data_IF_657830698444
#
_entry.id   IF_657830698444
#
_cell.length_a   1.000
_cell.length_b   1.000
_cell.length_c   1.000
_cell.angle_alpha   90.00
_cell.angle_beta   90.00
_cell.angle_gamma   90.00
#
_symmetry.space_group_name_H-M   'P 1'
#
loop_
_entity.id
_entity.type
_entity.pdbx_description
1 polymer ?
#
# COMPACT_ATOMS: atom_id res chain seq x y z
N UNK A 1 50.14 -27.20 -6.38
CA UNK A 1 48.61 -26.85 -6.33
C UNK A 1 47.69 -27.16 -5.13
N UNK A 2 47.27 -25.65 -4.83
CA UNK A 2 46.54 -25.82 -3.38
C UNK A 2 45.45 -24.43 -3.92
N UNK A 3 44.52 -24.62 -4.48
CA UNK A 3 43.55 -23.65 -4.71
C UNK A 3 43.38 -22.85 -3.32
N UNK A 4 43.45 -21.31 -3.34
CA UNK A 4 43.24 -20.93 -2.20
C UNK A 4 41.72 -19.80 -2.53
N UNK A 5 40.64 -20.87 -1.97
CA UNK A 5 39.33 -20.00 -1.99
C UNK A 5 39.01 -18.98 -1.08
N UNK A 6 38.56 -17.97 -2.15
CA UNK A 6 38.49 -16.70 -1.06
C UNK A 6 37.37 -16.27 -0.10
N UNK A 7 37.83 -16.94 1.06
CA UNK A 7 37.38 -16.49 2.66
C UNK A 7 36.88 -15.63 2.97
N UNK A 8 37.48 -14.62 2.25
CA UNK A 8 37.28 -13.09 2.75
C UNK A 8 36.43 -12.69 2.38
N UNK A 9 35.40 -12.79 0.77
CA UNK A 9 34.62 -12.51 -0.06
C UNK A 9 33.42 -13.26 0.86
N UNK A 10 33.33 -14.50 1.53
CA UNK A 10 32.06 -15.05 2.35
C UNK A 10 31.88 -14.15 3.59
N UNK A 11 33.07 -13.74 4.11
CA UNK A 11 32.79 -13.26 5.23
C UNK A 11 32.27 -11.34 5.45
N UNK A 12 32.61 -11.00 4.22
CA UNK A 12 31.81 -9.91 4.44
C UNK A 12 30.26 -9.85 3.71
N UNK A 13 29.99 -11.02 2.70
CA UNK A 13 28.46 -11.09 2.23
C UNK A 13 27.48 -11.07 3.37
N UNK A 14 28.33 -11.75 4.82
CA UNK A 14 27.30 -12.63 5.84
C UNK A 14 27.28 -10.89 6.68
N UNK A 15 28.21 -10.34 6.46
CA UNK A 15 27.91 -8.47 7.58
C UNK A 15 27.29 -7.73 6.74
N UNK A 16 27.15 -7.64 5.41
CA UNK A 16 26.02 -6.52 4.71
C UNK A 16 24.76 -7.15 4.78
N UNK A 17 24.21 -8.44 4.92
CA UNK A 17 22.68 -8.94 4.97
C UNK A 17 22.33 -8.17 6.40
N UNK A 18 22.62 -8.31 7.25
CA UNK A 18 22.10 -8.07 8.43
C UNK A 18 21.97 -6.46 8.93
N UNK A 19 23.32 -5.31 7.99
CA UNK A 19 22.95 -3.84 8.26
C UNK A 19 22.03 -3.15 7.22
N UNK A 20 21.39 -4.12 6.16
CA UNK A 20 20.51 -3.39 5.07
C UNK A 20 19.33 -3.87 5.79
N UNK A 21 18.84 -4.82 6.70
CA UNK A 21 18.01 -4.59 7.80
C UNK A 21 17.54 -3.68 8.28
N UNK A 22 18.69 -3.62 9.23
CA UNK A 22 18.36 -2.46 10.41
C UNK A 22 18.70 -1.13 10.09
N UNK A 23 18.72 -0.63 8.67
CA UNK A 23 18.51 0.44 7.72
C UNK A 23 17.48 0.70 7.82
N UNK A 24 16.32 -0.38 7.02
CA UNK A 24 15.20 -0.22 6.86
C UNK A 24 14.08 0.16 8.00
N UNK A 25 14.72 -0.54 9.08
CA UNK A 25 13.66 -0.72 10.09
C UNK A 25 13.56 0.76 11.02
N UNK A 26 15.05 1.79 10.83
CA UNK A 26 14.86 3.24 10.91
C UNK A 26 14.08 3.73 9.95
N UNK A 27 13.62 3.60 8.95
CA UNK A 27 13.12 4.45 8.13
C UNK A 27 11.56 4.84 8.41
N UNK A 28 10.82 3.56 8.51
CA UNK A 28 9.20 4.25 9.28
C UNK A 28 9.29 4.09 10.58
N UNK A 29 10.52 4.35 11.13
CA UNK A 29 10.27 4.16 12.78
C UNK A 29 9.65 5.63 13.10
N UNK A 30 9.86 7.05 12.63
CA UNK A 30 9.25 7.63 12.94
C UNK A 30 7.44 7.40 13.14
N UNK A 31 7.03 6.87 11.94
CA UNK A 31 5.83 6.87 11.30
C UNK A 31 5.19 5.89 12.25
N UNK A 32 5.70 4.85 12.82
CA UNK A 32 5.07 3.36 13.40
C UNK A 32 5.02 3.88 14.54
N UNK A 33 5.83 4.91 15.39
CA UNK A 33 6.27 5.87 16.41
C UNK A 33 5.14 6.77 16.91
N UNK A 34 4.46 7.33 15.78
CA UNK A 34 3.37 8.84 15.97
C UNK A 34 2.36 8.56 17.03
N UNK A 35 1.80 6.98 17.49
CA UNK A 35 0.42 6.88 18.12
C UNK A 35 1.28 6.91 19.35
N UNK A 36 2.33 6.57 19.89
CA UNK A 36 3.28 6.27 21.07
C UNK A 36 4.06 7.77 21.83
N UNK A 37 4.08 7.74 22.78
CA UNK A 37 4.68 8.39 23.65
C UNK A 37 5.66 7.82 24.15
N UNK A 38 7.12 8.47 24.46
CA UNK A 38 8.20 8.01 24.71
C UNK A 38 8.27 7.07 26.09
N UNK A 39 7.27 7.41 27.16
CA UNK A 39 6.94 6.42 28.05
C UNK A 39 6.97 5.14 27.59
N UNK A 40 5.83 5.06 26.40
CA UNK A 40 4.99 4.05 26.39
C UNK A 40 6.10 3.01 25.50
N UNK A 41 7.38 3.66 25.23
CA UNK A 41 8.31 2.41 24.72
C UNK A 41 9.05 1.47 25.11
N UNK A 42 9.11 1.97 27.01
CA UNK A 42 9.91 1.20 27.64
C UNK A 42 9.10 0.25 28.40
N UNK A 43 7.58 -0.21 28.45
CA UNK A 43 6.81 -1.00 28.97
C UNK A 43 6.33 -1.82 28.53
N UNK A 44 6.21 -2.93 28.88
CA UNK A 44 5.18 -4.14 28.24
C UNK A 44 4.24 -3.62 27.16
N UNK A 45 3.87 -4.85 26.26
CA UNK A 45 3.40 -4.14 25.00
C UNK A 45 1.73 -4.63 25.23
N UNK A 46 0.84 -4.32 24.98
CA UNK A 46 -0.03 -5.51 24.80
C UNK A 46 -1.24 -5.43 23.20
N UNK A 47 -1.76 -6.34 23.87
CA UNK A 47 -2.62 -6.76 22.39
C UNK A 47 -3.17 -5.67 21.38
N UNK A 48 -3.23 -4.43 22.47
CA UNK A 48 -3.68 -3.14 21.98
C UNK A 48 -2.99 -2.52 21.17
N UNK A 49 -1.12 -2.21 21.61
CA UNK A 49 -0.45 -2.01 21.06
C UNK A 49 0.13 -2.56 19.63
N UNK A 50 -0.40 -3.81 19.82
CA UNK A 50 0.12 -4.53 18.71
C UNK A 50 -1.43 -4.13 17.56
N UNK A 51 -2.16 -3.93 17.95
CA UNK A 51 -3.31 -3.42 16.93
C UNK A 51 -3.01 -2.03 16.42
N UNK A 52 -2.80 -0.95 16.94
CA UNK A 52 -2.51 0.17 16.57
C UNK A 52 -0.99 0.01 15.62
N UNK A 53 -0.02 -0.49 16.20
CA UNK A 53 1.30 -0.81 15.06
C UNK A 53 0.99 -1.65 13.90
N UNK A 54 0.09 -2.59 14.23
CA UNK A 54 -0.09 -2.98 13.06
C UNK A 54 -1.19 -2.44 11.81
N UNK A 55 -2.70 -1.49 12.36
CA UNK A 55 -2.95 -0.44 11.79
C UNK A 55 -2.27 0.38 10.97
N UNK A 56 -0.96 0.84 12.07
CA UNK A 56 -0.07 1.98 11.36
C UNK A 56 0.31 1.53 10.10
N UNK A 57 1.23 0.15 10.32
CA UNK A 57 1.43 -0.42 9.32
C UNK A 57 0.82 -0.97 8.08
N UNK A 58 -0.30 -1.40 8.31
CA UNK A 58 -1.46 -1.26 6.99
C UNK A 58 -1.48 -0.12 6.63
N UNK A 59 -1.81 0.48 6.90
CA UNK A 59 -1.80 2.38 6.69
C UNK A 59 -1.07 3.25 5.70
N UNK A 60 0.43 2.66 6.03
CA UNK A 60 1.80 3.11 5.22
C UNK A 60 1.61 2.05 3.81
N UNK A 61 1.33 1.20 4.14
CA UNK A 61 1.52 0.35 2.61
C UNK A 61 0.24 -0.15 1.81
N UNK A 62 -1.55 -0.31 2.42
CA UNK A 62 -2.76 0.07 1.32
C UNK A 62 -3.26 1.20 1.90
N UNK A 63 -3.16 2.59 1.66
CA UNK A 63 -3.52 3.43 1.91
C UNK A 63 -5.33 3.21 1.30
N UNK A 64 -5.95 3.48 2.21
CA UNK A 64 -7.60 3.63 1.29
C UNK A 64 -7.83 2.09 1.19
N UNK A 65 -7.55 1.09 1.85
CA UNK A 65 -7.47 -0.21 2.26
C UNK A 65 -9.38 -0.26 2.28
N UNK A 66 -10.75 -1.17 1.73
CA UNK A 66 -11.69 -1.10 1.70
C UNK A 66 -11.45 -2.48 2.72
N UNK A 67 -12.74 -2.05 4.12
CA UNK A 67 -12.99 -3.47 4.57
C UNK A 67 -13.25 -4.82 3.70
N UNK A 68 -12.82 -5.62 4.00
CA UNK A 68 -12.89 -6.91 3.67
C UNK A 68 -14.17 -7.79 3.79
N UNK A 69 -14.47 -7.16 5.35
CA UNK A 69 -15.42 -8.26 6.18
C UNK A 69 -16.19 -6.96 6.25
N UNK A 70 -17.81 -6.95 6.62
CA UNK A 70 -18.54 -5.98 7.26
C UNK A 70 -19.22 -6.23 8.25
N UNK A 71 -19.91 -5.59 9.66
CA UNK A 71 -20.56 -6.37 10.44
C UNK A 71 -19.69 -7.31 11.32
N UNK A 72 -18.83 -7.63 11.44
CA UNK A 72 -17.84 -8.60 12.33
C UNK A 72 -18.29 -7.89 13.47
N UNK A 73 -18.08 -8.75 14.59
CA UNK A 73 -18.29 -8.26 15.94
C UNK A 73 -17.02 -7.81 16.60
N UNK A 74 -16.47 -6.47 17.44
CA UNK A 74 -15.46 -6.64 17.63
C UNK A 74 -15.45 -6.75 18.75
N UNK A 75 -13.83 -7.75 19.32
CA UNK A 75 -13.82 -7.98 20.61
C UNK A 75 -13.24 -7.14 21.55
N UNK A 76 -13.57 -5.84 21.66
CA UNK A 76 -13.57 -4.78 22.35
C UNK A 76 -14.52 -3.38 22.64
N UNK A 77 -14.73 -2.95 23.92
CA UNK A 77 -16.22 -2.32 23.94
C UNK A 77 -16.08 -0.77 23.11
N UNK A 78 -17.32 -0.38 22.31
CA UNK A 78 -16.96 0.98 21.67
C UNK A 78 -16.33 1.92 22.33
N UNK A 79 -16.03 2.35 23.55
CA UNK A 79 -15.48 3.08 24.71
C UNK A 79 -13.65 2.70 24.54
N UNK A 80 -13.63 1.52 24.60
CA UNK A 80 -12.20 1.38 24.62
C UNK A 80 -11.12 2.59 23.69
N UNK A 81 -10.36 2.76 24.28
CA UNK A 81 -8.98 3.91 23.07
C UNK A 81 -8.51 3.16 22.36
N UNK A 82 -8.52 2.11 21.92
CA UNK A 82 -7.64 0.93 20.99
C UNK A 82 -9.31 0.83 19.93
N UNK A 83 -10.82 1.06 20.24
CA UNK A 83 -11.61 0.14 19.18
C UNK A 83 -11.43 1.04 18.36
N UNK A 84 -11.22 1.92 17.27
CA UNK A 84 -10.82 2.51 16.37
C UNK A 84 -10.14 1.21 15.26
N UNK A 85 -9.34 1.12 15.99
CA UNK A 85 -7.48 0.20 15.57
C UNK A 85 -8.01 -1.63 15.23
N UNK A 86 -8.92 -1.92 16.91
CA UNK A 86 -9.00 -3.20 16.34
C UNK A 86 -10.59 -3.51 15.99
N UNK A 87 -11.23 -2.58 15.90
CA UNK A 87 -12.27 -2.67 14.51
C UNK A 87 -11.32 -2.94 12.76
N UNK A 88 -10.88 -1.77 12.71
CA UNK A 88 -10.19 -1.51 11.73
C UNK A 88 -9.56 -3.03 10.95
N UNK A 89 -9.01 -3.79 12.18
CA UNK A 89 -7.92 -4.81 11.52
C UNK A 89 -8.78 -5.97 11.74
N UNK A 90 -10.10 -6.19 12.38
CA UNK A 90 -11.13 -7.23 12.40
C UNK A 90 -11.80 -7.06 10.59
N UNK A 91 -12.55 -5.93 10.32
CA UNK A 91 -13.10 -5.88 9.33
C UNK A 91 -12.14 -6.13 7.56
N UNK A 92 -10.52 -6.14 8.27
CA UNK A 92 -9.47 -6.84 7.37
C UNK A 92 -8.67 -8.01 7.90
N UNK A 93 -9.84 -8.91 8.44
CA UNK A 93 -9.17 -10.10 8.68
C UNK A 93 -7.68 -10.60 9.40
N UNK A 94 -7.26 -9.18 9.99
CA UNK A 94 -6.28 -9.00 10.62
C UNK A 94 -5.70 -9.78 11.96
N UNK A 95 -7.02 -9.72 12.51
CA UNK A 95 -6.87 -10.02 13.79
C UNK A 95 -6.85 -11.61 14.47
N UNK A 96 -6.17 -12.03 14.71
CA UNK A 96 -6.04 -13.67 14.70
C UNK A 96 -7.03 -13.54 16.28
N UNK A 97 -7.97 -15.05 16.28
CA UNK A 97 -8.82 -15.75 17.47
C UNK A 97 -7.57 -15.82 18.61
N UNK A 98 -6.98 -15.38 18.74
CA UNK A 98 -6.20 -15.87 19.54
C UNK A 98 -5.87 -14.48 20.77
N UNK A 99 -5.78 -13.06 19.69
CA UNK A 99 -5.82 -11.73 20.61
C UNK A 99 -6.92 -11.52 21.38
N UNK A 100 -6.03 -10.67 22.43
CA UNK A 100 -6.95 -10.27 23.33
C UNK A 100 -6.36 -8.52 23.85
N UNK A 101 -7.18 -7.68 24.58
CA UNK A 101 -6.72 -6.09 24.74
C UNK A 101 -5.67 -6.19 26.03
N UNK A 102 -5.17 -6.84 26.99
CA UNK A 102 -4.40 -7.53 27.95
C UNK A 102 -3.32 -8.23 27.09
N UNK A 103 -2.39 -9.08 27.70
CA UNK A 103 -1.29 -9.40 27.20
C UNK A 103 -1.05 -10.16 26.15
N UNK A 104 0.22 -9.49 25.33
CA UNK A 104 0.42 -10.14 24.47
C UNK A 104 1.67 -11.56 24.36
N UNK A 105 1.29 -12.07 23.94
CA UNK A 105 1.77 -13.36 23.61
C UNK A 105 2.63 -13.67 22.15
N UNK A 106 3.80 -13.95 22.29
CA UNK A 106 4.66 -14.02 21.10
C UNK A 106 3.67 -15.12 19.73
N UNK A 107 3.30 -16.07 20.34
CA UNK A 107 1.95 -17.07 19.22
C UNK A 107 1.44 -15.65 18.63
N UNK A 108 0.65 -15.17 19.27
CA UNK A 108 -0.61 -14.06 18.97
C UNK A 108 0.45 -13.16 18.11
N UNK A 109 1.42 -12.41 18.33
CA UNK A 109 2.09 -12.08 17.56
C UNK A 109 2.56 -12.04 16.38
N UNK A 110 3.04 -13.31 16.36
CA UNK A 110 3.36 -14.29 15.01
C UNK A 110 2.33 -14.38 14.51
N UNK A 111 1.54 -14.52 14.73
CA UNK A 111 -0.10 -14.85 13.86
C UNK A 111 -0.66 -13.68 13.48
N UNK A 112 -0.62 -12.31 13.94
CA UNK A 112 -0.78 -11.16 13.58
C UNK A 112 0.30 -10.54 12.22
N UNK A 113 1.21 -10.63 12.42
CA UNK A 113 2.55 -10.19 11.24
C UNK A 113 2.74 -11.49 10.28
N UNK A 114 2.39 -12.86 10.62
CA UNK A 114 2.32 -13.40 9.36
C UNK A 114 1.38 -13.55 8.64
N UNK A 115 -0.23 -13.14 9.25
CA UNK A 115 -1.57 -12.99 8.36
C UNK A 115 -1.02 -11.50 7.37
N UNK A 116 -0.32 -10.20 8.00
CA UNK A 116 0.29 -9.12 6.90
C UNK A 116 0.89 -9.33 5.91
N UNK A 117 2.17 -9.87 6.47
CA UNK A 117 3.04 -10.88 5.54
C UNK A 117 2.41 -11.58 4.41
N UNK A 118 1.41 -12.27 4.98
CA UNK A 118 0.59 -13.95 3.47
C UNK A 118 -0.08 -12.91 2.84
N UNK A 119 -0.73 -11.86 2.63
CA UNK A 119 -1.56 -11.18 1.95
C UNK A 119 -0.21 -10.04 0.51
N UNK A 120 0.92 -10.36 0.77
CA UNK A 120 1.50 -10.04 0.05
C UNK A 120 2.68 -11.37 -0.48
N UNK A 121 2.33 -12.29 -0.09
CA UNK A 121 2.93 -13.81 -0.67
C UNK A 121 4.90 -13.80 0.11
N UNK A 122 4.38 -12.96 1.06
CA UNK A 122 6.05 -12.74 2.04
C UNK A 122 5.58 -14.47 3.10
N UNK A 123 7.27 -15.32 3.11
CA UNK A 123 6.74 -16.49 4.24
C UNK A 123 6.86 -15.45 5.78
N UNK A 124 6.13 -16.22 6.70
CA UNK A 124 6.38 -15.41 7.91
C UNK A 124 7.67 -15.07 8.56
N UNK A 125 7.74 -14.36 9.70
CA UNK A 125 9.63 -14.34 10.22
C UNK A 125 8.73 -15.14 11.18
N UNK A 126 10.52 -15.03 11.76
CA UNK A 126 10.12 -15.46 13.41
C UNK A 126 10.01 -14.43 14.21
N UNK A 127 9.33 -14.42 14.84
CA UNK A 127 8.80 -13.41 15.77
C UNK A 127 8.33 -13.47 17.38
N UNK A 128 9.19 -13.72 18.61
CA UNK A 128 9.26 -14.17 19.50
C UNK A 128 8.20 -12.87 20.53
N UNK A 129 7.58 -13.27 21.81
CA UNK A 129 6.49 -11.93 22.51
C UNK A 129 7.93 -10.74 22.83
N UNK A 130 7.47 -9.68 22.26
CA UNK A 130 8.29 -8.09 22.22
C UNK A 130 8.87 -7.65 23.74
N UNK A 131 9.91 -7.46 24.38
CA UNK A 131 9.70 -7.23 25.51
C UNK A 131 9.28 -6.09 26.17
N UNK A 132 9.33 -4.81 25.13
CA UNK A 132 9.13 -3.79 24.97
C UNK A 132 8.14 -3.40 23.76
N UNK A 133 7.24 -2.31 24.36
CA UNK A 133 6.78 -1.33 22.78
C UNK A 133 7.91 -1.35 21.36
N UNK A 134 9.16 -0.67 22.13
CA UNK A 134 9.72 -0.25 20.92
C UNK A 134 10.10 -1.45 20.29
N UNK A 135 10.79 -3.04 21.22
CA UNK A 135 10.68 -4.00 20.29
C UNK A 135 9.47 -4.78 19.12
N UNK A 136 8.31 -4.18 19.39
CA UNK A 136 7.16 -4.21 18.66
C UNK A 136 7.45 -3.49 17.78
N UNK A 137 7.66 -2.63 17.60
CA UNK A 137 7.96 -1.62 16.27
C UNK A 137 9.07 -1.60 15.66
N UNK A 138 10.08 -2.31 16.26
CA UNK A 138 10.98 -2.78 15.15
C UNK A 138 10.43 -4.18 14.90
N UNK A 139 10.44 -4.81 15.06
CA UNK A 139 9.45 -6.04 14.50
C UNK A 139 8.68 -5.76 13.30
N UNK A 140 7.48 -4.77 13.61
CA UNK A 140 6.89 -4.34 12.50
C UNK A 140 7.57 -3.60 11.64
N UNK A 141 8.74 -2.94 11.65
CA UNK A 141 9.64 -2.49 10.90
C UNK A 141 10.43 -3.44 9.89
N UNK A 142 10.85 -4.37 10.45
CA UNK A 142 10.86 -5.49 9.71
C UNK A 142 10.21 -6.49 9.07
N UNK A 143 8.70 -6.53 9.13
CA UNK A 143 8.27 -6.89 8.69
C UNK A 143 7.89 -5.75 7.40
N UNK A 144 7.61 -4.78 7.52
CA UNK A 144 7.11 -3.61 6.47
C UNK A 144 8.83 -3.46 5.58
N UNK A 145 9.48 -3.52 5.89
CA UNK A 145 10.79 -3.71 4.68
C UNK A 145 10.44 -4.61 3.87
N UNK A 146 10.57 -6.00 4.19
CA UNK A 146 10.04 -7.55 3.77
C UNK A 146 8.58 -7.43 2.93
N UNK A 147 7.38 -6.44 3.33
CA UNK A 147 6.67 -6.35 1.95
C UNK A 147 7.06 -5.16 1.35
N UNK A 148 7.90 -4.23 1.55
CA UNK A 148 8.58 -2.91 1.21
C UNK A 148 9.28 -4.22 -0.30
N UNK A 149 10.07 -4.83 -0.07
CA UNK A 149 10.62 -5.69 -1.52
C UNK A 149 9.93 -6.93 -2.09
N UNK A 150 8.84 -7.11 -1.37
CA UNK A 150 8.21 -7.82 -2.58
C UNK A 150 6.87 -6.88 -3.51
N UNK A 151 6.44 -5.80 -2.99
CA UNK A 151 5.43 -5.28 -3.68
C UNK A 151 6.59 -4.55 -4.55
N UNK A 152 5.43 -4.07 -6.20
CA UNK A 152 5.95 -3.93 -6.96
C UNK A 152 5.15 -2.34 -7.50
N UNK A 153 5.19 -1.02 -6.86
CA UNK A 153 3.98 -0.70 -7.47
C UNK A 153 4.26 0.32 -8.83
N UNK A 154 3.55 0.70 -9.66
CA UNK A 154 3.96 1.49 -10.82
C UNK A 154 2.76 3.26 -10.37
N UNK A 155 3.67 4.17 -11.09
CA UNK A 155 2.60 5.32 -10.99
C UNK A 155 1.87 5.55 -12.18
N UNK A 156 0.80 6.00 -12.06
CA UNK A 156 0.50 6.38 -13.76
C UNK A 156 0.00 7.61 -13.64
N UNK A 157 0.93 8.49 -14.07
CA UNK A 157 0.69 9.84 -14.29
C UNK A 157 -0.16 10.37 -15.72
N UNK A 158 -1.07 11.09 -15.47
CA UNK A 158 -1.74 11.17 -16.45
C UNK A 158 -1.67 13.04 -16.41
N UNK A 159 -1.22 13.50 -17.84
CA UNK A 159 -0.90 14.65 -18.60
C UNK A 159 -2.09 15.48 -18.83
N UNK A 160 -2.20 16.59 -18.74
CA UNK A 160 -3.54 17.63 -19.28
C UNK A 160 -3.09 17.63 -20.78
N UNK A 161 -4.36 17.55 -21.60
CA UNK A 161 -3.81 17.35 -23.30
C UNK A 161 -3.51 18.88 -23.89
N UNK A 162 -4.02 19.90 -23.18
CA UNK A 162 -4.13 21.11 -23.27
C UNK A 162 -2.53 21.49 -23.35
N UNK A 163 -1.71 21.23 -22.08
CA UNK A 163 -0.87 21.13 -21.65
C UNK A 163 -0.46 20.28 -21.30
N UNK A 164 1.03 19.63 -21.98
CA UNK A 164 1.42 18.13 -21.85
C UNK A 164 2.90 18.43 -20.72
N UNK A 165 2.75 19.51 -19.55
CA UNK A 165 3.34 19.83 -18.70
C UNK A 165 2.63 19.53 -17.47
N UNK A 166 1.83 19.84 -17.43
CA UNK A 166 0.75 19.90 -16.44
C UNK A 166 -0.08 18.77 -16.22
N UNK A 167 0.21 17.80 -14.74
CA UNK A 167 0.10 16.96 -14.18
C UNK A 167 -1.94 16.83 -13.88
N UNK A 168 -2.72 16.35 -14.74
CA UNK A 168 -4.47 16.05 -14.74
C UNK A 168 -4.55 15.15 -13.30
N UNK A 169 -3.94 14.23 -13.44
CA UNK A 169 -4.12 13.51 -11.94
C UNK A 169 -2.87 11.72 -11.62
N UNK A 170 -2.85 11.72 -10.51
CA UNK A 170 -1.81 10.66 -10.20
C UNK A 170 -2.71 9.61 -9.94
N UNK A 171 -2.08 8.54 -10.09
CA UNK A 171 -2.49 7.38 -9.55
C UNK A 171 -1.25 6.31 -9.33
N UNK A 172 -1.97 4.68 -8.34
CA UNK A 172 -0.62 4.02 -8.28
C UNK A 172 -1.52 2.78 -8.35
N UNK A 173 -1.04 1.57 -9.63
CA UNK A 173 -1.33 1.00 -10.16
C UNK A 173 -0.89 -0.55 -8.70
N UNK A 174 -2.04 -0.61 -8.21
CA UNK A 174 -1.89 -1.80 -6.63
C UNK A 174 -2.46 -2.95 -6.79
N UNK A 175 -1.66 -3.76 -7.60
CA UNK A 175 -2.68 -5.27 -7.91
C UNK A 175 -2.24 -6.13 -7.59
N UNK A 176 -0.44 -6.49 -6.67
CA UNK A 176 0.12 -7.01 -5.81
C UNK A 176 -0.81 -7.62 -4.42
N UNK A 177 -1.89 -7.22 -4.04
CA UNK A 177 -2.27 -7.05 -2.78
C UNK A 177 -3.70 -7.59 -2.82
N UNK A 178 -3.96 -8.31 -1.43
CA UNK A 178 -5.42 -8.40 -1.04
C UNK A 178 -6.74 -8.09 -1.45
N UNK A 179 -6.67 -6.72 -2.21
CA UNK A 179 -7.29 -6.03 -2.97
C UNK A 179 -7.20 -5.25 -3.87
N UNK A 180 -6.62 -5.93 -5.36
CA UNK A 180 -6.32 -5.46 -6.26
C UNK A 180 -6.89 -4.08 -6.53
N UNK A 181 -6.58 -3.02 -6.89
CA UNK A 181 -6.96 -1.97 -6.95
C UNK A 181 -6.26 -0.43 -7.48
N UNK A 182 -6.62 0.25 -8.26
CA UNK A 182 -6.24 1.62 -8.76
C UNK A 182 -6.34 2.92 -7.47
N UNK A 183 -4.97 3.34 -6.42
CA UNK A 183 -5.21 3.97 -5.82
C UNK A 183 -5.03 5.91 -6.89
N UNK A 184 -5.77 5.99 -6.80
CA UNK A 184 -5.66 7.58 -7.21
C UNK A 184 -5.45 8.52 -6.05
N UNK A 185 -4.85 8.93 -6.09
CA UNK A 185 -3.80 10.60 -5.29
C UNK A 185 -3.91 11.67 -5.68
N UNK A 186 -4.35 12.67 -5.15
CA UNK A 186 -4.28 14.19 -5.61
C UNK A 186 -2.84 14.72 -5.75
N UNK A 187 -2.87 15.25 -6.35
CA UNK A 187 -1.22 15.51 -7.04
C UNK A 187 -0.91 16.92 -6.71
N UNK A 188 0.10 16.49 -5.66
CA UNK A 188 0.65 17.76 -5.08
C UNK A 188 1.49 19.00 -5.75
N UNK A 189 0.32 20.00 -5.22
CA UNK A 189 0.92 21.04 -6.04
C UNK A 189 2.03 22.17 -6.02
N UNK A 190 2.63 21.60 -4.93
CA UNK A 190 4.24 21.84 -4.75
C UNK A 190 5.25 20.56 -5.26
N UNK A 191 4.60 20.05 -5.90
CA UNK A 191 5.69 18.97 -6.56
C UNK A 191 5.91 19.29 -7.85
N UNK A 192 7.13 19.39 -8.53
CA UNK A 192 7.84 19.35 -9.61
C UNK A 192 6.90 18.72 -11.05
N UNK A 193 7.15 19.43 -12.30
CA UNK A 193 6.66 18.60 -13.36
C UNK A 193 7.21 17.62 -13.33
N UNK A 194 8.95 16.97 -13.07
CA UNK A 194 8.88 15.69 -13.75
C UNK A 194 8.34 14.63 -13.04
N UNK A 195 8.55 13.63 -13.94
CA UNK A 195 8.03 12.11 -13.20
C UNK A 195 8.97 11.92 -11.94
N UNK A 196 10.17 12.14 -11.87
CA UNK A 196 11.01 11.65 -10.59
C UNK A 196 10.31 12.52 -9.25
N UNK A 197 9.59 13.79 -9.56
CA UNK A 197 9.06 14.68 -8.43
C UNK A 197 7.37 13.99 -7.64
N UNK A 198 6.83 13.31 -8.80
CA UNK A 198 5.84 12.84 -8.36
C UNK A 198 6.05 11.75 -7.88
N UNK A 199 6.66 10.40 -8.62
CA UNK A 199 7.13 9.32 -7.48
C UNK A 199 7.50 9.68 -6.65
N UNK A 200 8.52 10.59 -5.89
CA UNK A 200 9.23 10.84 -4.96
C UNK A 200 7.60 11.52 -4.20
N UNK A 201 7.04 12.15 -3.99
CA UNK A 201 5.62 12.48 -3.54
C UNK A 201 4.49 11.41 -3.38
N UNK A 202 4.28 9.96 -4.50
CA UNK A 202 3.87 9.60 -4.24
C UNK A 202 4.57 8.23 -3.28
N UNK A 203 5.47 7.96 -2.74
CA UNK A 203 6.35 7.46 -2.20
C UNK A 203 6.50 7.54 -0.64
N UNK A 204 6.76 6.90 0.51
CA UNK A 204 6.79 6.72 1.59
C UNK A 204 8.19 5.90 2.48
N UNK A 205 8.16 6.48 3.49
CA UNK A 205 9.06 5.02 4.00
C UNK A 205 8.71 4.01 3.77
N UNK A 206 7.61 3.31 3.59
CA UNK A 206 7.09 1.82 3.90
C UNK A 206 7.19 1.47 2.22
N UNK A 207 6.55 2.42 1.22
CA UNK A 207 6.58 2.18 -0.19
C UNK A 207 7.12 2.88 -1.29
N UNK A 208 8.32 2.72 -2.47
CA UNK A 208 8.92 2.89 -3.21
C UNK A 208 8.48 3.02 -4.17
N UNK A 209 7.80 4.10 -4.87
CA UNK A 209 7.37 3.99 -6.29
C UNK A 209 8.20 4.51 -7.35
N UNK A 210 9.03 3.38 -8.00
CA UNK A 210 9.87 4.19 -8.94
C UNK A 210 9.37 3.54 -10.46
N UNK A 211 8.92 3.14 -10.78
CA UNK A 211 7.97 2.18 -12.33
C UNK A 211 6.90 3.57 -12.21
N UNK A 212 6.93 3.95 -13.51
CA UNK A 212 5.55 4.92 -14.11
C UNK A 212 5.47 4.62 -15.30
N UNK A 213 4.24 4.99 -15.70
CA UNK A 213 3.52 4.97 -17.07
C UNK A 213 3.05 6.68 -16.93
N UNK A 214 3.10 7.44 -18.18
CA UNK A 214 3.05 8.50 -18.07
C UNK A 214 1.72 8.54 -19.65
N UNK A 215 0.57 9.18 -19.80
CA UNK A 215 -0.08 9.06 -20.74
C UNK A 215 -0.88 10.40 -20.80
N UNK A 216 -1.21 10.96 -22.03
CA UNK A 216 -2.64 12.45 -21.71
C UNK A 216 -3.59 11.35 -21.01
N UNK A 217 -4.33 12.30 -20.60
CA UNK A 217 -5.37 11.51 -19.36
C UNK A 217 -6.58 10.69 -19.90
N UNK A 218 -7.02 10.59 -21.41
CA UNK A 218 -7.67 9.90 -21.60
C UNK A 218 -7.22 8.58 -22.19
N UNK A 219 -5.94 9.00 -22.54
CA UNK A 219 -4.80 7.55 -22.06
C UNK A 219 -4.99 6.76 -21.43
N UNK A 220 -4.55 7.38 -20.01
CA UNK A 220 -4.76 6.43 -19.09
C UNK A 220 -5.93 6.26 -18.72
N UNK A 221 -6.89 7.04 -18.85
CA UNK A 221 -8.12 6.32 -18.47
C UNK A 221 -8.30 4.71 -19.29
N UNK A 222 -8.44 4.92 -20.72
CA UNK A 222 -8.31 4.29 -21.35
C UNK A 222 -8.03 2.69 -20.93
N UNK A 223 -6.50 2.72 -19.78
CA UNK A 223 -6.34 1.73 -19.67
C UNK A 223 -6.76 0.56 -18.18
N UNK A 224 -8.06 1.48 -18.10
CA UNK A 224 -8.73 0.97 -17.58
C UNK A 224 -10.29 0.41 -17.57
N UNK A 225 -10.90 2.04 -18.56
CA UNK A 225 -11.52 1.49 -18.73
C UNK A 225 -12.28 2.18 -20.49
N UNK A 226 -11.85 0.57 -21.28
CA UNK A 226 -11.50 0.92 -22.57
C UNK A 226 -12.82 0.35 -23.13
N UNK A 227 -14.35 -0.30 -22.72
CA UNK A 227 -15.71 -0.85 -23.39
C UNK A 227 -16.63 0.43 -22.48
N UNK A 228 -17.65 0.58 -23.35
CA UNK A 228 -18.86 1.20 -22.56
C UNK A 228 -19.41 0.97 -21.69
N UNK A 229 -19.19 -0.46 -21.61
CA UNK A 229 -19.60 -1.55 -20.71
C UNK A 229 -18.58 -1.59 -19.09
N UNK A 230 -17.66 -1.14 -19.16
CA UNK A 230 -16.70 -0.99 -18.02
C UNK A 230 -16.93 0.06 -17.24
N UNK A 231 -16.79 0.19 -16.15
CA UNK A 231 -17.83 1.01 -14.75
C UNK A 231 -16.54 0.97 -13.88
N UNK A 232 -16.87 2.22 -13.38
CA UNK A 232 -15.29 2.67 -12.61
C UNK A 232 -16.41 2.59 -11.24
N UNK A 233 -16.00 2.47 -10.15
CA UNK A 233 -16.51 2.27 -8.89
C UNK A 233 -15.24 3.09 -7.48
N UNK A 234 -15.63 3.94 -6.57
CA UNK A 234 -15.31 4.19 -5.11
C UNK A 234 -15.32 3.40 -4.28
N UNK A 235 -14.26 2.80 -4.01
CA UNK A 235 -14.46 1.99 -2.79
C UNK A 235 -13.86 2.23 -1.32
N UNK A 236 -13.17 3.38 -1.50
CA UNK A 236 -12.93 3.91 0.07
C UNK A 236 -12.00 5.01 -0.34
N UNK A 237 -12.13 5.72 0.58
CA UNK A 237 -11.08 7.08 0.89
C UNK A 237 -10.08 7.18 1.72
N UNK A 238 -9.30 8.27 1.69
CA UNK A 238 -8.39 8.66 2.98
C UNK A 238 -8.42 10.46 3.10
N UNK A 239 -9.22 11.26 3.96
CA UNK A 239 -9.56 10.33 4.90
C UNK A 239 -10.91 9.56 4.66
N UNK A 240 -11.33 8.60 5.74
CA UNK A 240 -12.64 7.77 5.66
C UNK A 240 -13.74 8.74 5.76
N UNK A 241 -14.72 8.20 4.82
CA UNK A 241 -15.83 8.76 5.18
C UNK A 241 -17.29 7.33 5.36
N UNK A 242 -17.86 7.98 6.42
CA UNK A 242 -18.41 6.72 6.81
C UNK A 242 -19.67 7.05 6.00
N UNK A 243 -20.16 5.42 5.33
CA UNK A 243 -22.15 6.29 4.60
C UNK A 243 -21.91 5.83 3.47
N UNK A 244 -20.29 5.70 2.30
CA UNK A 244 -20.43 6.62 1.06
C UNK A 244 -20.03 5.41 0.19
N UNK A 245 -19.53 4.60 0.57
CA UNK A 245 -18.66 3.57 0.05
C UNK A 245 -19.08 1.96 0.05
N UNK A 246 -19.02 0.87 -1.33
CA UNK A 246 -18.59 1.58 -2.58
C UNK A 246 -20.05 2.76 -3.26
N UNK A 247 -19.77 2.98 -4.30
CA UNK A 247 -20.28 4.03 -5.27
C UNK A 247 -19.70 4.09 -6.69
N UNK A 248 -20.74 3.93 -7.75
CA UNK A 248 -20.52 3.70 -8.98
C UNK A 248 -20.09 5.40 -9.41
N UNK A 249 -18.84 5.33 -10.30
CA UNK A 249 -18.86 7.08 -11.11
C UNK A 249 -20.07 7.01 -12.23
N UNK A 250 -20.65 8.38 -12.40
CA UNK A 250 -21.47 8.02 -13.20
C UNK A 250 -20.73 8.15 -15.03
N UNK A 251 -21.14 7.15 -15.72
CA UNK A 251 -20.62 7.41 -17.12
C UNK A 251 -20.36 8.87 -17.57
N UNK A 252 -19.25 8.51 -18.05
CA UNK A 252 -18.29 9.96 -18.57
C UNK A 252 -18.22 11.49 -17.43
N UNK A 253 -18.21 10.68 -16.01
CA UNK A 253 -17.59 11.58 -14.81
C UNK A 253 -16.33 11.11 -14.57
N UNK A 254 -15.90 10.20 -15.47
CA UNK A 254 -14.61 9.45 -14.74
C UNK A 254 -13.32 10.37 -14.66
N UNK A 255 -13.45 11.28 -15.18
CA UNK A 255 -12.09 11.85 -15.82
C UNK A 255 -12.43 13.38 -14.64
N UNK A 256 -13.63 13.84 -14.37
CA UNK A 256 -13.79 14.65 -13.38
C UNK A 256 -13.82 13.75 -11.53
N UNK A 257 -13.86 12.56 -11.77
CA UNK A 257 -13.35 11.78 -10.69
C UNK A 257 -11.69 11.63 -10.73
N UNK A 258 -11.18 11.08 -11.77
CA UNK A 258 -9.64 11.55 -10.87
C UNK A 258 -8.85 12.51 -11.05
N UNK A 259 -9.84 13.66 -11.33
CA UNK A 259 -9.30 15.19 -10.93
C UNK A 259 -10.05 15.46 -9.62
N UNK A 260 -10.58 15.05 -8.87
CA UNK A 260 -11.31 15.18 -7.80
C UNK A 260 -12.27 16.01 -7.93
N UNK A 261 -12.34 16.16 -9.11
CA UNK A 261 -13.70 17.38 -9.36
C UNK A 261 -15.15 17.54 -8.85
N UNK A 262 -15.28 15.79 -8.61
CA UNK A 262 -16.81 15.26 -8.14
C UNK A 262 -16.94 15.91 -6.23
N UNK A 263 -17.90 16.31 -5.59
CA UNK A 263 -18.32 16.95 -4.61
C UNK A 263 -17.93 15.87 -3.58
N UNK A 264 -18.04 14.66 -4.09
CA UNK A 264 -17.62 13.43 -2.65
C UNK A 264 -16.06 13.41 -2.70
N UNK A 265 -15.67 13.60 -3.74
CA UNK A 265 -14.24 13.47 -4.02
C UNK A 265 -12.90 15.04 -3.79
N UNK A 266 -13.72 16.06 -2.92
CA UNK A 266 -13.67 17.50 -2.80
C UNK A 266 -12.76 17.57 -1.81
N UNK A 267 -12.61 16.85 -0.42
CA UNK A 267 -11.84 16.45 0.46
C UNK A 267 -10.84 15.41 1.11
N UNK A 268 -10.64 14.07 -0.75
CA UNK A 268 -10.30 13.72 -0.48
C UNK A 268 -9.04 13.70 -0.83
N UNK A 269 -7.88 13.00 -0.12
CA UNK A 269 -6.17 13.22 -0.80
C UNK A 269 -5.97 11.47 -1.79
N UNK A 270 -6.40 10.98 -1.01
CA UNK A 270 -6.68 9.28 -1.95
C UNK A 270 -7.61 8.42 -1.59
N UNK A 271 -7.78 7.87 -2.85
CA UNK A 271 -9.51 6.86 -2.81
C UNK A 271 -8.89 5.68 -4.19
N UNK A 272 -9.48 4.58 -3.62
CA UNK A 272 -9.17 3.31 -3.99
C UNK A 272 -10.34 3.29 -5.19
N UNK A 273 -10.33 2.89 -6.35
CA UNK A 273 -11.14 2.74 -7.64
C UNK A 273 -10.53 1.27 -8.24
N UNK A 274 -11.84 0.98 -8.31
CA UNK A 274 -12.27 -0.48 -8.70
C UNK A 274 -12.67 -0.15 -10.04
N UNK A 275 -12.48 -1.24 -11.57
CA UNK A 275 -13.15 -1.54 -12.51
C UNK A 275 -13.16 -2.68 -12.99
N UNK A 276 -14.90 -2.68 -12.98
CA UNK A 276 -15.80 -3.82 -13.16
C UNK A 276 -15.95 -3.62 -14.91
N UNK A 277 -15.95 -4.53 -15.80
CA UNK A 277 -15.86 -4.50 -17.47
C UNK A 277 -14.90 -5.74 -18.00
N UNK A 278 -14.99 -6.36 -19.08
CA UNK A 278 -14.00 -7.12 -19.97
C UNK A 278 -12.09 -6.37 -19.53
N UNK A 279 -11.96 -7.66 -19.35
CA UNK A 279 -10.38 -6.87 -19.35
C UNK A 279 -9.80 -6.99 -20.44
N UNK A 280 -8.71 -5.73 -20.07
CA UNK A 280 -8.11 -4.82 -21.60
C UNK A 280 -6.98 -6.33 -22.27
N UNK A 281 -8.02 -6.41 -23.30
CA UNK A 281 -7.13 -7.27 -23.93
C UNK A 281 -5.41 -7.02 -24.54
N UNK A 282 -4.64 -7.60 -24.67
CA UNK A 282 -3.18 -7.62 -24.86
C UNK A 282 -3.03 -7.15 -26.51
N UNK A 283 -3.95 -6.62 -27.29
CA UNK A 283 -3.55 -5.95 -28.47
C UNK A 283 -4.31 -4.63 -28.44
N UNK A 284 -5.38 -4.51 -27.59
CA UNK A 284 -5.25 -2.99 -27.18
C UNK A 284 -4.30 -2.12 -26.42
N UNK A 285 -3.63 -3.12 -24.96
CA UNK A 285 -2.80 -2.57 -24.24
C UNK A 285 -1.70 -2.52 -24.96
N UNK A 286 -1.22 -3.31 -26.42
CA UNK A 286 0.04 -2.78 -26.95
C UNK A 286 -0.35 -1.92 -28.32
N UNK A 287 -1.33 -1.48 -28.18
CA UNK A 287 -1.72 -0.13 -29.12
C UNK A 287 -1.70 1.59 -28.41
N UNK A 288 -1.82 1.15 -26.97
CA UNK A 288 -1.93 2.21 -26.09
C UNK A 288 -0.30 2.57 -25.72
N UNK A 289 0.84 1.61 -25.91
CA UNK A 289 2.07 1.63 -24.96
C UNK A 289 2.67 2.89 -26.65
N UNK A 290 2.20 2.66 -27.44
CA UNK A 290 3.04 3.91 -28.56
C UNK A 290 2.57 5.65 -27.74
N UNK A 291 1.94 5.47 -26.91
CA UNK A 291 1.08 6.73 -26.61
C UNK A 291 1.50 7.37 -24.68
N UNK A 292 2.65 6.31 -24.61
CA UNK A 292 3.19 6.01 -23.50
C UNK A 292 4.12 6.10 -23.35
N UNK A 293 4.80 6.89 -22.04
CA UNK A 293 6.33 7.25 -22.15
C UNK A 293 6.53 6.45 -20.39
N UNK A 294 7.27 5.62 -20.31
CA UNK A 294 7.60 4.81 -18.63
C UNK A 294 9.49 4.51 -19.38
N UNK A 295 9.30 4.19 -17.60
CA UNK A 295 10.84 3.62 -17.30
C UNK A 295 10.73 2.18 -16.66
N UNK A 296 9.76 1.59 -17.37
CA UNK A 296 9.68 0.06 -17.19
C UNK A 296 9.65 -0.57 -18.53
N UNK A 297 10.44 -1.52 -18.56
CA UNK A 297 10.44 -2.69 -19.88
C UNK A 297 9.21 -3.08 -20.09
N UNK A 298 8.63 -3.32 -21.37
CA UNK A 298 7.51 -3.70 -22.18
C UNK A 298 6.80 -5.27 -21.44
N UNK A 299 7.88 -6.16 -21.15
CA UNK A 299 7.35 -7.41 -20.77
C UNK A 299 7.27 -7.12 -19.45
N UNK A 300 7.76 -6.15 -18.66
CA UNK A 300 7.28 -5.70 -17.36
C UNK A 300 6.39 -4.83 -17.01
N UNK A 301 5.29 -4.15 -17.94
CA UNK A 301 4.12 -3.53 -18.02
C UNK A 301 3.32 -4.17 -17.75
N UNK A 302 3.34 -5.41 -18.56
CA UNK A 302 2.38 -6.75 -18.33
C UNK A 302 1.78 -7.00 -17.01
N UNK A 303 3.38 -7.24 -16.26
CA UNK A 303 2.99 -7.86 -14.57
C UNK A 303 2.28 -6.69 -14.12
N UNK A 304 2.34 -5.45 -14.06
CA UNK A 304 2.02 -4.31 -13.47
C UNK A 304 0.65 -4.10 -13.74
N UNK A 305 0.09 -4.45 -14.85
CA UNK A 305 -1.56 -4.22 -15.47
C UNK A 305 -2.44 -5.62 -15.42
N UNK A 306 -1.36 -7.01 -14.94
CA UNK A 306 -2.00 -8.00 -14.57
C UNK A 306 -2.53 -7.45 -13.32
N UNK A 307 -3.43 -8.37 -12.42
CA UNK A 307 -3.88 -9.02 -11.36
C UNK A 307 -3.44 -10.55 -11.20
N UNK A 308 -2.56 -11.04 -9.98
CA UNK A 308 -1.99 -12.46 -10.28
C UNK A 308 -3.02 -13.45 -10.18
N UNK A 309 -3.29 -14.52 -10.21
CA UNK A 309 -4.00 -15.28 -10.19
C UNK A 309 -3.21 -15.71 -8.84
N UNK A 310 -4.35 -15.60 -7.93
CA UNK A 310 -4.15 -16.53 -6.40
C UNK A 310 -5.04 -17.68 -6.00
#
# INVERSE_FOLDING_TARGET
MRSRFPWAVLALATLVLPLATAAFAQICQAELAADFDGASLSRPPTGLDAAVALRRAVELVEPALPPLQYDEPVPVDPGSPGYGSVKYLVERELLPRSWAEGELTGETWAAMLGGFLAWYEVSPGRYDAPADVAELLADMGEALARVSRAIRPAALLATDQSDGRRTSFWAIIWNWTVYPRLLVVRPDPDAGTRPNDALAALSNCAVRVSAYISAPEETAKSLFITHNSSRMYVVASQPGKNGFWPYAVAPGEELSAFAFDLPDLSGVRVYAAVFDGPEVGFGTLLGLLWRVRTNVAPTALMGYLSTPSR
#
